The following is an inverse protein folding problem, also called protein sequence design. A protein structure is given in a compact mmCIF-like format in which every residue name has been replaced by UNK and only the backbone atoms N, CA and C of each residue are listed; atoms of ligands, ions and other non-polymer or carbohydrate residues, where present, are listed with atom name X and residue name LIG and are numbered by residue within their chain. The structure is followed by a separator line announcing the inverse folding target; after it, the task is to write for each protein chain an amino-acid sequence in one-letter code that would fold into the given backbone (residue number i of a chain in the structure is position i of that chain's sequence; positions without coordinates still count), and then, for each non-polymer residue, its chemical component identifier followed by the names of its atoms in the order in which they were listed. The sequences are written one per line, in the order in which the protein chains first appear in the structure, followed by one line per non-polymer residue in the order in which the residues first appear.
data_IF_531756825317
#
_entry.id   IF_531756825317
#
_cell.length_a   1.000
_cell.length_b   1.000
_cell.length_c   1.000
_cell.angle_alpha   90.00
_cell.angle_beta   90.00
_cell.angle_gamma   90.00
#
_symmetry.space_group_name_H-M   'P 1'
#
loop_
_entity.id
_entity.type
_entity.pdbx_description
1 polymer ?
#
# COMPACT_ATOMS: atom_id res chain seq x y z
N UNK A 1 14.16 -48.48 -38.75
CA UNK A 1 14.98 -47.85 -37.98
C UNK A 1 14.89 -46.20 -38.05
N UNK A 2 14.36 -45.60 -39.85
CA UNK A 2 14.25 -44.48 -40.07
C UNK A 2 13.39 -44.15 -39.80
N UNK A 3 12.29 -44.68 -39.32
CA UNK A 3 10.74 -43.99 -38.40
C UNK A 3 11.13 -43.26 -36.85
N UNK A 4 11.90 -43.99 -36.14
CA UNK A 4 12.18 -42.97 -34.86
C UNK A 4 12.98 -41.67 -34.63
N UNK A 5 14.11 -42.02 -35.87
CA UNK A 5 14.33 -40.10 -35.86
C UNK A 5 13.58 -39.03 -36.47
N UNK A 6 12.53 -39.20 -37.48
CA UNK A 6 11.49 -38.56 -38.13
C UNK A 6 10.22 -38.07 -36.88
N UNK A 7 10.22 -39.05 -36.11
CA UNK A 7 9.44 -38.76 -34.88
C UNK A 7 9.78 -38.01 -34.26
N UNK A 8 11.37 -38.11 -33.63
CA UNK A 8 11.75 -37.53 -32.65
C UNK A 8 12.27 -35.96 -33.44
N UNK A 9 12.44 -35.85 -34.67
CA UNK A 9 12.96 -34.24 -35.30
C UNK A 9 11.82 -33.46 -35.16
N UNK A 10 10.40 -34.03 -35.28
CA UNK A 10 9.28 -33.51 -35.34
C UNK A 10 8.97 -32.92 -34.18
N UNK A 11 8.85 -33.80 -33.22
CA UNK A 11 8.70 -33.09 -31.48
C UNK A 11 10.10 -32.28 -31.39
N UNK A 12 10.80 -32.10 -31.41
CA UNK A 12 12.11 -30.81 -31.66
C UNK A 12 11.77 -29.54 -32.54
N UNK A 13 11.14 -29.93 -33.56
CA UNK A 13 10.66 -28.71 -34.01
C UNK A 13 9.39 -28.03 -33.22
N UNK A 14 7.82 -28.97 -32.90
CA UNK A 14 7.39 -28.57 -32.54
C UNK A 14 7.70 -27.83 -30.76
N UNK A 15 8.58 -28.72 -30.09
CA UNK A 15 9.57 -28.17 -28.86
C UNK A 15 10.00 -26.44 -29.53
N UNK A 16 10.73 -26.50 -30.63
CA UNK A 16 11.60 -25.02 -30.81
C UNK A 16 10.44 -23.91 -31.26
N UNK A 17 9.15 -24.41 -32.02
CA UNK A 17 8.47 -23.70 -32.08
C UNK A 17 7.36 -23.09 -31.08
N UNK A 18 7.45 -23.59 -29.98
CA UNK A 18 6.66 -23.38 -28.82
C UNK A 18 7.81 -22.86 -27.54
N UNK A 19 9.22 -22.86 -27.53
CA UNK A 19 9.99 -22.01 -27.24
C UNK A 19 10.18 -20.88 -27.94
N UNK A 20 9.81 -20.86 -29.33
CA UNK A 20 10.12 -19.01 -30.27
C UNK A 20 8.39 -18.42 -29.50
N UNK A 21 7.52 -19.30 -28.88
CA UNK A 21 6.14 -18.82 -28.04
C UNK A 21 6.65 -18.29 -26.58
N UNK A 22 7.90 -18.95 -26.28
CA UNK A 22 8.36 -18.42 -24.80
C UNK A 22 8.65 -16.66 -25.42
N UNK A 23 7.12 -15.87 -23.87
CA UNK A 23 7.11 -14.72 -23.82
C UNK A 23 8.41 -13.81 -24.38
N UNK A 24 8.27 -13.02 -25.29
CA UNK A 24 9.21 -12.07 -25.46
C UNK A 24 9.79 -11.63 -23.54
N UNK A 25 10.77 -11.35 -23.22
CA UNK A 25 11.63 -10.82 -22.08
C UNK A 25 11.00 -9.78 -22.15
N UNK A 26 10.24 -8.93 -21.61
CA UNK A 26 10.07 -8.11 -21.11
C UNK A 26 10.81 -7.25 -20.78
N UNK A 27 12.35 -6.32 -21.28
CA UNK A 27 12.77 -5.61 -20.62
C UNK A 27 12.49 -4.98 -19.11
N UNK A 28 13.19 -4.90 -18.43
CA UNK A 28 13.31 -3.81 -16.84
C UNK A 28 12.92 -2.61 -17.29
N UNK A 29 11.28 -2.08 -16.34
CA UNK A 29 11.15 -0.74 -16.52
C UNK A 29 9.65 -0.65 -16.14
N UNK A 30 9.04 1.02 -16.01
CA UNK A 30 7.66 0.95 -15.30
C UNK A 30 6.71 0.73 -17.06
N UNK A 31 5.93 0.39 -16.75
CA UNK A 31 4.75 -0.02 -17.41
C UNK A 31 3.01 0.08 -16.87
N UNK A 32 2.33 0.48 -17.89
CA UNK A 32 1.01 0.60 -17.01
C UNK A 32 0.25 -0.98 -18.01
N UNK A 33 -0.35 -1.81 -17.17
CA UNK A 33 -0.62 -3.63 -17.20
C UNK A 33 -1.94 -3.27 -17.04
N UNK A 34 -2.61 -4.43 -17.96
CA UNK A 34 -4.41 -4.52 -18.05
C UNK A 34 -4.42 -6.27 -17.43
N UNK A 35 -4.51 -6.10 -16.04
CA UNK A 35 -5.07 -8.27 -15.92
C UNK A 35 -6.20 -8.50 -16.99
N UNK A 36 -5.73 -9.31 -17.97
CA UNK A 36 -6.82 -9.86 -18.53
C UNK A 36 -7.36 -11.06 -18.30
N UNK A 37 -6.37 -12.14 -17.47
CA UNK A 37 -6.50 -13.35 -16.81
C UNK A 37 -5.80 -13.59 -15.92
N UNK A 38 -6.81 -14.45 -14.17
CA UNK A 38 -6.57 -14.78 -13.48
C UNK A 38 -7.00 -16.38 -13.36
N UNK A 39 -6.20 -17.09 -13.43
CA UNK A 39 -6.12 -18.62 -13.10
C UNK A 39 -5.88 -19.49 -11.83
N UNK A 40 -6.06 -20.62 -11.14
CA UNK A 40 -5.07 -21.50 -10.81
C UNK A 40 -4.99 -22.41 -11.92
N UNK A 41 -3.41 -23.17 -11.98
CA UNK A 41 -2.93 -23.60 -12.26
C UNK A 41 -2.57 -25.08 -11.46
N UNK A 42 -2.71 -26.42 -11.56
CA UNK A 42 -2.23 -27.61 -10.72
C UNK A 42 -1.27 -28.30 -11.93
N UNK A 43 -0.31 -28.31 -11.61
CA UNK A 43 1.14 -28.70 -12.40
C UNK A 43 1.64 -29.69 -11.36
N UNK A 44 2.05 -31.15 -11.05
CA UNK A 44 3.31 -31.52 -11.07
C UNK A 44 3.10 -31.89 -9.32
N UNK A 45 0.99 -31.78 -9.01
CA UNK A 45 1.08 -31.67 -7.34
C UNK A 45 1.57 -30.35 -6.70
N UNK A 46 1.63 -29.13 -7.70
CA UNK A 46 1.82 -27.94 -7.10
C UNK A 46 0.82 -27.18 -7.99
N UNK A 47 0.06 -26.43 -7.31
CA UNK A 47 -1.48 -25.46 -7.29
C UNK A 47 -0.31 -24.45 -7.55
N UNK A 48 -0.44 -23.01 -8.49
CA UNK A 48 -0.07 -21.82 -8.57
C UNK A 48 -1.39 -20.84 -9.23
N UNK A 49 -1.06 -19.88 -8.70
CA UNK A 49 -1.89 -18.75 -9.31
C UNK A 49 -1.23 -18.48 -10.23
N UNK A 50 -1.66 -18.03 -11.24
CA UNK A 50 -1.49 -17.47 -13.01
C UNK A 50 -2.41 -15.93 -12.95
N UNK A 51 -1.79 -14.96 -13.32
CA UNK A 51 -2.17 -13.48 -13.92
C UNK A 51 -1.58 -13.31 -15.24
N UNK A 52 -2.43 -13.00 -15.97
CA UNK A 52 -1.59 -12.44 -17.24
C UNK A 52 -2.09 -11.15 -17.39
N UNK A 53 -1.54 -10.36 -17.73
CA UNK A 53 -1.12 -8.87 -18.24
C UNK A 53 -1.03 -8.31 -19.79
N UNK A 54 -2.07 -7.48 -19.58
CA UNK A 54 -1.41 -6.91 -21.45
C UNK A 54 -0.73 -5.78 -21.28
N UNK A 55 0.26 -5.22 -21.55
CA UNK A 55 0.95 -4.21 -21.94
C UNK A 55 0.20 -3.17 -22.37
N UNK A 56 -0.08 -2.19 -22.31
CA UNK A 56 -0.83 -0.78 -22.42
C UNK A 56 -0.28 0.16 -23.11
N UNK A 57 0.98 0.65 -21.84
CA UNK A 57 2.08 1.75 -22.42
C UNK A 57 3.58 1.01 -21.68
N UNK A 58 4.20 1.60 -22.71
CA UNK A 58 5.73 1.24 -22.50
C UNK A 58 6.58 0.11 -23.40
N UNK A 59 7.80 0.42 -23.54
CA UNK A 59 8.80 -0.36 -24.62
C UNK A 59 8.08 -1.39 -25.61
N UNK A 60 7.31 -2.35 -24.59
CA UNK A 60 6.67 -3.79 -25.29
C UNK A 60 5.03 -3.32 -25.19
N UNK A 61 4.57 -1.96 -25.65
CA UNK A 61 3.36 -2.63 -25.54
C UNK A 61 2.60 -3.49 -26.64
N UNK A 62 1.53 -3.87 -25.99
CA UNK A 62 0.70 -4.95 -26.71
C UNK A 62 1.38 -6.33 -26.65
N UNK A 63 1.91 -6.53 -25.89
CA UNK A 63 2.74 -7.59 -24.98
C UNK A 63 2.07 -8.22 -23.72
N UNK A 64 2.14 -9.38 -24.34
CA UNK A 64 1.48 -10.13 -22.31
C UNK A 64 2.54 -10.63 -21.58
N UNK A 65 2.59 -10.07 -20.36
CA UNK A 65 3.20 -10.09 -19.62
C UNK A 65 2.73 -11.66 -18.45
N UNK A 66 3.32 -12.39 -18.09
CA UNK A 66 2.69 -13.82 -17.39
C UNK A 66 3.22 -13.92 -15.99
N UNK A 67 2.80 -13.56 -14.79
CA UNK A 67 3.40 -14.07 -13.43
C UNK A 67 2.83 -14.94 -12.97
N UNK A 68 3.06 -16.14 -11.72
CA UNK A 68 2.88 -17.36 -11.57
C UNK A 68 3.41 -16.73 -10.02
N UNK A 69 1.96 -17.18 -8.84
CA UNK A 69 2.33 -17.11 -7.67
C UNK A 69 2.14 -19.34 -7.34
N UNK A 70 3.11 -19.68 -6.67
CA UNK A 70 3.27 -20.61 -5.76
C UNK A 70 2.45 -20.79 -4.33
N UNK A 71 1.29 -21.27 -4.85
CA UNK A 71 0.29 -21.46 -3.96
C UNK A 71 0.91 -22.50 -2.30
N UNK A 72 1.98 -22.05 -1.83
CA UNK A 72 2.23 -22.80 -0.27
C UNK A 72 2.39 -21.80 0.83
N UNK A 73 2.84 -22.32 2.08
CA UNK A 73 2.00 -21.42 3.02
C UNK A 73 2.77 -20.10 3.11
N UNK A 74 3.78 -19.89 2.35
CA UNK A 74 4.78 -19.02 2.04
C UNK A 74 4.28 -17.75 1.06
N UNK A 75 4.10 -18.97 -0.10
CA UNK A 75 3.89 -18.21 -1.68
C UNK A 75 2.18 -17.59 -1.62
N UNK A 76 1.33 -18.12 -0.60
CA UNK A 76 0.17 -17.47 -0.47
C UNK A 76 0.18 -15.95 0.21
N UNK A 77 1.04 -15.82 1.03
CA UNK A 77 1.18 -14.34 1.12
C UNK A 77 1.47 -13.45 0.29
N UNK A 78 2.29 -13.54 -0.91
CA UNK A 78 2.30 -12.93 -1.95
C UNK A 78 1.33 -13.03 -2.77
N UNK A 79 0.49 -13.78 -2.93
CA UNK A 79 -0.59 -13.67 -3.76
C UNK A 79 -1.72 -12.99 -2.97
N UNK A 80 -2.14 -13.35 -1.87
CA UNK A 80 -2.58 -12.39 -1.06
C UNK A 80 -2.49 -10.48 -0.95
N UNK A 81 -1.01 -10.63 -1.36
CA UNK A 81 -1.15 -8.94 -1.26
C UNK A 81 -1.04 -8.45 -2.61
N UNK A 82 -1.00 -9.59 -3.65
CA UNK A 82 -1.47 -9.07 -5.16
C UNK A 82 -2.28 -8.94 -5.07
N UNK A 83 -3.78 -9.77 -4.29
CA UNK A 83 -5.03 -9.30 -4.10
C UNK A 83 -5.65 -7.83 -3.64
N UNK A 84 -4.77 -7.86 -2.16
CA UNK A 84 -5.20 -6.80 -1.72
C UNK A 84 -4.97 -5.30 -2.22
N UNK A 85 -3.73 -5.19 -3.46
CA UNK A 85 -3.09 -4.44 -3.96
C UNK A 85 -3.73 -3.71 -5.37
N UNK A 86 -4.81 -5.07 -5.43
CA UNK A 86 -5.62 -4.53 -6.53
C UNK A 86 -7.20 -4.39 -6.22
N UNK A 87 -6.86 -3.67 -4.45
CA UNK A 87 -8.52 -3.54 -4.08
C UNK A 87 -9.16 -4.12 -3.54
N UNK A 88 -9.10 -5.57 -3.27
CA UNK A 88 -10.25 -6.29 -3.16
C UNK A 88 -9.75 -7.50 -1.82
N UNK A 89 -10.83 -7.72 -1.05
CA UNK A 89 -10.51 -8.66 0.23
C UNK A 89 -9.57 -9.27 -0.11
N UNK A 90 -8.71 -9.92 0.60
CA UNK A 90 -7.62 -11.19 0.71
C UNK A 90 -8.79 -11.95 0.93
N UNK A 91 -8.57 -13.29 0.29
CA UNK A 91 -8.95 -14.65 0.65
C UNK A 91 -8.45 -15.36 2.16
N UNK A 92 -9.31 -15.90 2.99
CA UNK A 92 -8.72 -16.43 4.44
C UNK A 92 -8.31 -18.07 3.86
N UNK A 93 -9.01 -18.58 2.75
CA UNK A 93 -8.94 -19.85 2.15
C UNK A 93 -8.46 -19.85 1.03
N UNK A 94 -7.18 -20.29 0.54
CA UNK A 94 -7.08 -21.28 -0.79
C UNK A 94 -7.89 -21.79 -1.39
N UNK A 95 -9.57 -22.10 -1.29
CA UNK A 95 -10.07 -22.38 -1.98
C UNK A 95 -10.87 -21.06 -2.18
N UNK A 96 -10.92 -19.91 -2.01
CA UNK A 96 -12.04 -18.46 -2.15
C UNK A 96 -10.86 -18.07 -3.25
N UNK A 97 -9.94 -18.37 -3.30
CA UNK A 97 -8.94 -17.44 -4.22
C UNK A 97 -9.45 -17.77 -6.12
N UNK A 98 -10.06 -18.72 -6.31
CA UNK A 98 -10.83 -18.82 -7.65
C UNK A 98 -12.13 -18.00 -7.71
N UNK A 99 -12.49 -17.45 -6.63
CA UNK A 99 -13.90 -16.50 -6.59
C UNK A 99 -13.26 -15.19 -6.89
N UNK A 100 -12.22 -14.92 -6.02
CA UNK A 100 -11.43 -13.57 -6.14
C UNK A 100 -11.03 -13.04 -7.78
N UNK A 101 -10.09 -14.09 -8.15
CA UNK A 101 -9.67 -14.05 -9.08
C UNK A 101 -10.56 -13.81 -10.78
N UNK A 102 -11.75 -14.59 -10.42
CA UNK A 102 -13.51 -14.27 -11.07
C UNK A 102 -13.38 -13.09 -11.10
N UNK A 103 -14.08 -12.12 -9.72
CA UNK A 103 -13.70 -10.91 -9.70
C UNK A 103 -12.98 -9.68 -10.63
N UNK A 104 -11.34 -10.46 -10.06
CA UNK A 104 -10.76 -9.58 -10.66
C UNK A 104 -10.57 -9.55 -12.34
N UNK A 105 -10.98 -10.48 -12.79
CA UNK A 105 -10.72 -10.91 -14.17
C UNK A 105 -11.61 -10.29 -14.82
N UNK A 106 -13.66 -10.04 -14.57
CA UNK A 106 -14.22 -9.27 -14.66
C UNK A 106 -13.97 -8.01 -14.96
N UNK A 107 -13.57 -7.64 -13.95
CA UNK A 107 -13.35 -6.17 -13.37
C UNK A 107 -12.38 -5.48 -14.41
N UNK A 108 -11.11 -6.13 -14.65
CA UNK A 108 -9.59 -6.11 -15.28
C UNK A 108 -9.04 -4.86 -15.41
N UNK A 109 -8.42 -4.73 -13.65
CA UNK A 109 -8.43 -3.37 -13.32
C UNK A 109 -6.54 -3.01 -14.16
N UNK A 110 -6.66 -1.78 -14.16
CA UNK A 110 -5.54 -1.35 -14.74
C UNK A 110 -4.31 -0.57 -13.55
N UNK A 111 -2.94 -1.50 -14.03
CA UNK A 111 -1.89 -0.37 -12.71
C UNK A 111 -1.15 -0.46 -13.53
N UNK A 112 -0.40 0.58 -12.58
CA UNK A 112 1.25 1.09 -12.66
C UNK A 112 1.73 -0.13 -12.33
N UNK A 113 3.12 -0.64 -12.92
CA UNK A 113 3.60 -1.43 -12.03
C UNK A 113 5.42 -1.29 -12.90
N UNK A 114 6.41 -2.11 -11.91
CA UNK A 114 7.72 -2.07 -12.76
C UNK A 114 8.13 -3.55 -12.74
N UNK A 115 8.33 -3.78 -14.01
CA UNK A 115 9.04 -5.04 -14.39
C UNK A 115 10.49 -5.06 -14.10
N UNK A 116 10.71 -6.22 -13.35
CA UNK A 116 12.06 -6.58 -13.33
C UNK A 116 12.12 -8.14 -13.46
N UNK A 117 13.49 -8.20 -14.76
CA UNK A 117 13.87 -9.18 -15.55
C UNK A 117 14.30 -10.34 -14.07
N UNK A 118 13.77 -11.30 -13.81
CA UNK A 118 14.65 -12.12 -12.58
C UNK A 118 14.92 -13.43 -13.45
N UNK A 119 16.68 -13.59 -14.01
CA UNK A 119 16.56 -14.63 -14.56
C UNK A 119 15.86 -15.22 -15.94
N UNK A 120 15.20 -16.54 -15.86
CA UNK A 120 13.82 -17.14 -16.82
C UNK A 120 12.60 -15.95 -16.80
N UNK A 121 12.40 -15.08 -15.77
CA UNK A 121 11.48 -14.93 -15.75
C UNK A 121 11.13 -13.31 -15.60
N UNK A 122 9.32 -12.74 -15.36
CA UNK A 122 9.83 -11.11 -15.50
C UNK A 122 8.92 -11.29 -14.04
N UNK A 123 9.19 -10.26 -12.99
CA UNK A 123 8.44 -10.51 -11.66
C UNK A 123 7.76 -8.76 -11.83
N UNK A 124 6.92 -8.12 -11.18
CA UNK A 124 5.57 -7.43 -11.66
C UNK A 124 5.41 -7.12 -10.27
N UNK A 125 6.29 -5.83 -10.14
CA UNK A 125 6.03 -4.93 -8.94
C UNK A 125 4.96 -3.91 -9.12
N UNK A 126 4.19 -4.42 -8.47
CA UNK A 126 2.66 -3.14 -8.44
C UNK A 126 3.21 -2.02 -7.68
N UNK A 127 2.69 -0.85 -8.19
CA UNK A 127 3.32 0.68 -7.53
C UNK A 127 1.33 0.93 -7.25
N UNK A 128 1.06 1.18 -8.21
CA UNK A 128 -0.28 1.67 -8.25
C UNK A 128 -1.63 1.14 -9.17
N UNK A 129 -2.81 1.53 -8.29
CA UNK A 129 -4.27 0.96 -8.97
C UNK A 129 -4.61 2.10 -9.99
N UNK A 130 -4.76 2.28 -11.03
CA UNK A 130 -4.88 3.46 -11.94
C UNK A 130 -6.47 3.47 -12.63
N UNK A 131 -6.95 2.45 -12.51
CA UNK A 131 -8.51 2.31 -12.39
C UNK A 131 -9.33 1.23 -13.03
N UNK A 132 -10.09 1.08 -13.18
CA UNK A 132 -10.70 0.09 -13.71
C UNK A 132 -10.69 0.01 -15.04
N UNK A 133 -10.95 -1.57 -15.43
CA UNK A 133 -10.52 -2.03 -16.37
C UNK A 133 -11.74 -1.23 -18.27
N UNK A 134 -12.56 -0.91 -17.51
CA UNK A 134 -13.72 -0.25 -18.62
C UNK A 134 -13.38 0.98 -19.18
N UNK A 135 -12.19 1.51 -18.79
CA UNK A 135 -11.82 2.79 -19.36
C UNK A 135 -11.23 2.27 -20.56
N UNK A 136 -10.15 1.60 -20.59
CA UNK A 136 -8.95 0.48 -21.49
C UNK A 136 -9.59 -0.40 -22.46
N UNK A 137 -9.86 -0.55 -23.00
CA UNK A 137 -10.67 -1.35 -24.19
C UNK A 137 -9.50 -1.99 -24.97
N UNK A 138 -8.24 -2.62 -24.25
CA UNK A 138 -7.34 -3.60 -25.37
C UNK A 138 -7.87 -3.57 -26.69
N UNK A 139 -7.00 -2.99 -27.82
CA UNK A 139 -7.77 -3.38 -28.95
C UNK A 139 -8.20 -4.82 -29.40
N UNK A 140 -8.74 -5.24 -28.92
CA UNK A 140 -9.12 -6.78 -29.71
C UNK A 140 -7.82 -7.55 -29.89
N UNK A 141 -7.56 -8.15 -28.24
CA UNK A 141 -6.37 -9.24 -28.30
C UNK A 141 -7.63 -10.80 -28.51
N UNK A 142 -7.28 -11.11 -29.82
CA UNK A 142 -8.03 -12.40 -30.23
C UNK A 142 -7.30 -13.26 -29.23
N UNK A 143 -8.26 -14.12 -28.38
CA UNK A 143 -7.62 -14.55 -27.75
C UNK A 143 -7.46 -16.00 -28.12
N UNK A 144 -6.37 -16.51 -27.59
CA UNK A 144 -6.17 -17.87 -28.40
C UNK A 144 -6.61 -18.65 -27.61
N UNK A 145 -7.60 -19.22 -27.78
CA UNK A 145 -7.70 -20.44 -26.96
C UNK A 145 -9.81 -20.89 -27.28
N UNK A 146 -9.88 -21.32 -28.32
CA UNK A 146 -10.58 -22.92 -28.45
C UNK A 146 -10.57 -23.50 -29.78
N UNK A 147 -9.38 -24.65 -30.13
CA UNK A 147 -9.55 -25.23 -31.22
C UNK A 147 -10.03 -26.63 -30.62
N UNK A 148 -11.18 -26.93 -30.67
CA UNK A 148 -11.35 -28.51 -30.58
C UNK A 148 -11.59 -29.00 -32.29
N UNK A 149 -11.10 -30.01 -32.34
CA UNK A 149 -10.45 -31.14 -33.31
C UNK A 149 -11.48 -31.48 -34.00
N UNK A 150 -11.85 -30.87 -35.82
CA UNK A 150 -12.26 -31.59 -36.49
C UNK A 150 -11.95 -31.29 -37.98
N UNK A 151 -10.96 -32.05 -38.98
CA UNK A 151 -10.59 -32.07 -40.29
C UNK A 151 -11.06 -31.14 -40.87
N UNK A 152 -10.18 -30.36 -41.32
CA UNK A 152 -9.88 -30.71 -43.69
C UNK A 152 -8.38 -30.07 -43.81
N UNK A 153 -8.01 -30.21 -44.95
CA UNK A 153 -6.95 -29.92 -45.77
C UNK A 153 -6.20 -28.79 -46.06
N UNK A 154 -5.30 -28.52 -46.67
CA UNK A 154 -4.35 -27.28 -46.90
C UNK A 154 -4.26 -26.74 -48.01
N UNK A 155 -4.79 -25.35 -48.23
CA UNK A 155 -4.09 -24.82 -49.59
C UNK A 155 -3.22 -23.78 -49.08
N UNK A 156 -2.53 -23.62 -50.12
CA UNK A 156 -0.87 -22.95 -49.86
C UNK A 156 -1.18 -21.72 -50.42
N UNK A 157 -0.16 -20.18 -50.15
CA UNK A 157 0.26 -19.19 -51.10
C UNK A 157 1.03 -18.62 -50.54
N UNK A 158 2.41 -18.57 -51.29
CA UNK A 158 3.54 -18.10 -51.05
C UNK A 158 4.07 -16.64 -51.19
N UNK A 159 4.58 -15.66 -50.39
CA UNK A 159 5.16 -15.08 -50.85
C UNK A 159 6.30 -14.58 -50.30
N UNK A 160 7.59 -14.56 -51.00
CA UNK A 160 8.99 -13.96 -50.38
C UNK A 160 9.57 -12.90 -49.87
N UNK A 161 10.55 -12.69 -49.31
CA UNK A 161 11.43 -12.13 -49.15
C UNK A 161 11.89 -10.33 -49.48
N UNK A 162 12.36 -9.81 -48.65
CA UNK A 162 13.86 -8.93 -49.15
C UNK A 162 14.15 -8.16 -48.24
N UNK A 163 15.24 -8.23 -47.62
CA UNK A 163 16.61 -7.52 -46.75
C UNK A 163 16.57 -6.72 -46.67
N UNK A 164 17.38 -5.92 -45.35
CA UNK A 164 17.85 -4.86 -45.01
C UNK A 164 18.48 -4.13 -43.90
N UNK A 165 19.78 -4.54 -43.38
CA UNK A 165 20.60 -3.72 -42.32
C UNK A 165 20.76 -2.79 -42.88
N UNK A 166 20.79 -1.85 -41.38
CA UNK A 166 22.13 -0.91 -41.52
C UNK A 166 22.79 -0.72 -40.45
N UNK A 167 24.00 -0.32 -40.25
CA UNK A 167 24.83 -0.19 -39.21
C UNK A 167 25.12 1.53 -38.91
N UNK A 168 25.33 1.37 -37.37
CA UNK A 168 26.19 3.15 -37.91
C UNK A 168 26.79 3.65 -35.96
N UNK A 169 27.82 3.65 -35.85
CA UNK A 169 28.63 5.03 -34.98
C UNK A 169 28.08 5.08 -33.42
N UNK A 170 29.21 4.26 -32.83
CA UNK A 170 30.17 4.90 -31.63
C UNK A 170 30.59 6.08 -31.61
N UNK A 171 30.28 6.86 -30.36
CA UNK A 171 30.61 7.99 -30.16
C UNK A 171 31.39 8.48 -28.62
N UNK A 172 32.63 8.72 -29.15
CA UNK A 172 33.44 8.98 -27.12
C UNK A 172 32.83 9.67 -26.58
N UNK A 173 32.79 9.21 -25.49
CA UNK A 173 32.35 10.46 -24.40
C UNK A 173 33.12 10.52 -23.38
N UNK A 174 32.84 11.56 -22.44
CA UNK A 174 34.22 12.17 -22.09
C UNK A 174 33.61 11.83 -20.21
N UNK A 175 34.82 10.49 -19.69
CA UNK A 175 34.87 10.40 -18.56
C UNK A 175 34.53 11.36 -17.48
N UNK A 176 33.71 11.29 -16.55
CA UNK A 176 33.47 12.09 -15.05
C UNK A 176 34.36 11.89 -14.31
N UNK A 177 34.24 13.29 -13.42
CA UNK A 177 35.86 12.88 -12.70
C UNK A 177 35.20 11.95 -11.05
N UNK A 178 36.35 11.38 -10.90
CA UNK A 178 35.87 10.17 -9.80
C UNK A 178 35.51 11.12 -8.41
N UNK A 179 34.84 10.52 -7.41
CA UNK A 179 34.81 11.33 -6.19
C UNK A 179 36.35 10.83 -5.37
N UNK A 180 36.49 12.28 -4.17
CA UNK A 180 37.09 11.95 -3.67
C UNK A 180 36.78 11.23 -2.19
N UNK A 181 37.15 10.48 -1.37
CA UNK A 181 36.14 9.80 -0.03
C UNK A 181 36.16 10.64 0.65
N UNK A 182 36.88 11.98 0.66
CA UNK A 182 36.47 12.83 1.80
C UNK A 182 34.68 14.12 1.52
N UNK A 183 34.34 13.64 0.31
CA UNK A 183 33.07 14.11 0.20
C UNK A 183 31.96 13.13 0.10
N UNK A 184 32.34 11.99 0.62
CA UNK A 184 31.43 10.71 0.45
C UNK A 184 30.90 10.64 1.84
N UNK A 185 29.16 11.18 2.65
CA UNK A 185 29.13 11.12 3.42
C UNK A 185 27.63 10.56 2.98
N UNK A 186 27.49 9.42 4.17
CA UNK A 186 25.96 8.21 4.26
C UNK A 186 24.72 9.76 4.63
N UNK A 187 23.73 8.97 4.26
CA UNK A 187 22.64 9.65 3.65
C UNK A 187 23.19 10.62 1.62
N UNK A 188 24.26 10.79 1.59
CA UNK A 188 24.33 11.65 0.25
C UNK A 188 23.76 11.08 -0.80
N UNK A 189 23.02 12.15 -1.71
CA UNK A 189 22.34 11.36 -2.85
C UNK A 189 23.46 11.34 -4.04
N UNK A 190 23.96 10.32 -4.39
CA UNK A 190 24.78 9.82 -5.72
C UNK A 190 24.31 9.18 -6.85
N UNK A 191 25.22 9.81 -8.29
CA UNK A 191 24.86 8.42 -9.10
C UNK A 191 26.37 7.75 -9.59
N UNK A 192 25.52 6.30 -9.64
CA UNK A 192 26.98 5.41 -9.62
C UNK A 192 26.71 5.25 -11.28
N UNK A 193 27.84 5.13 -11.67
CA UNK A 193 28.12 4.33 -13.41
C UNK A 193 28.06 2.80 -13.30
N UNK A 194 27.27 2.16 -13.67
CA UNK A 194 27.29 0.23 -13.57
C UNK A 194 27.15 0.10 -15.10
N UNK A 195 28.00 -0.94 -15.88
CA UNK A 195 28.17 -0.92 -17.20
C UNK A 195 27.74 0.10 -18.37
N UNK A 196 28.14 1.09 -17.94
CA UNK A 196 28.06 2.18 -18.84
C UNK A 196 26.59 2.80 -18.68
N UNK A 197 25.93 2.86 -17.99
CA UNK A 197 24.59 3.37 -17.14
C UNK A 197 24.58 4.02 -16.16
N UNK A 198 23.84 5.30 -15.92
CA UNK A 198 24.08 5.79 -14.57
C UNK A 198 22.69 5.39 -14.22
N UNK A 199 23.16 4.95 -12.41
CA UNK A 199 21.39 4.88 -11.50
C UNK A 199 21.92 5.55 -9.98
N UNK A 200 20.93 5.86 -10.26
CA UNK A 200 20.90 7.20 -8.91
C UNK A 200 20.58 6.50 -7.89
N UNK A 201 21.28 6.87 -6.61
CA UNK A 201 20.95 6.43 -4.64
C UNK A 201 21.17 7.13 -4.12
N UNK A 202 21.30 6.55 -2.92
CA UNK A 202 21.91 7.09 -2.03
C UNK A 202 22.58 6.06 -1.01
N UNK A 203 24.12 7.22 -0.37
CA UNK A 203 24.44 6.40 0.34
C UNK A 203 24.14 5.65 2.16
N UNK A 204 24.10 4.71 2.46
CA UNK A 204 23.80 3.87 3.45
C UNK A 204 24.94 4.10 4.09
N UNK A 205 25.86 3.04 3.49
CA UNK A 205 27.06 2.94 4.51
C UNK A 205 28.37 3.43 4.26
N UNK A 206 29.87 3.76 4.52
CA UNK A 206 30.80 4.18 4.27
C UNK A 206 31.90 3.00 4.99
N UNK A 207 32.59 2.27 3.87
CA UNK A 207 33.18 1.40 4.27
C UNK A 207 34.67 1.66 4.16
N UNK A 208 35.50 0.95 5.06
CA UNK A 208 37.35 1.93 5.58
C UNK A 208 37.92 1.20 4.05
N UNK A 209 37.10 0.33 3.01
CA UNK A 209 37.98 -0.74 1.96
C UNK A 209 38.02 0.36 1.09
N UNK A 210 37.52 1.27 0.98
CA UNK A 210 37.09 2.00 -0.60
C UNK A 210 36.04 1.89 -1.50
N UNK A 211 34.71 1.37 -0.29
CA UNK A 211 33.46 0.98 -1.34
C UNK A 211 32.42 1.85 -0.58
N UNK A 212 30.78 1.97 -1.16
CA UNK A 212 30.04 2.60 -0.16
C UNK A 212 28.36 1.49 -0.66
N UNK A 213 28.68 1.14 0.28
CA UNK A 213 26.87 0.70 0.23
C UNK A 213 25.69 1.77 -0.27
N UNK A 214 25.07 1.79 -1.48
CA UNK A 214 24.16 2.69 -2.34
C UNK A 214 23.26 1.71 -2.03
N UNK A 215 22.18 2.66 -1.69
CA UNK A 215 20.32 2.37 -1.98
C UNK A 215 20.23 2.87 -3.41
N UNK A 216 20.06 2.42 -4.04
CA UNK A 216 19.40 2.74 -5.29
C UNK A 216 18.01 2.99 -5.25
N UNK A 217 17.32 3.86 -6.01
CA UNK A 217 15.96 4.59 -6.37
C UNK A 217 15.03 3.28 -6.82
N UNK A 218 15.49 1.98 -6.59
CA UNK A 218 14.67 0.66 -7.01
C UNK A 218 14.60 0.21 -5.82
N UNK A 219 14.93 -0.44 -5.11
CA UNK A 219 15.43 -0.74 -3.43
C UNK A 219 16.35 -1.27 -3.27
N UNK A 220 17.45 -1.68 -4.70
CA UNK A 220 18.23 -2.64 -4.46
C UNK A 220 19.36 -1.93 -3.32
N UNK A 221 20.24 -3.00 -2.88
CA UNK A 221 21.42 -2.25 -2.02
C UNK A 221 22.68 -2.87 -2.75
N UNK A 222 24.03 -2.40 -3.20
CA UNK A 222 25.14 -3.08 -3.16
C UNK A 222 26.33 -2.48 -2.64
N UNK A 223 26.96 -2.68 -2.71
CA UNK A 223 28.73 -2.35 -2.13
C UNK A 223 29.44 -1.57 -3.43
N UNK A 224 29.86 -0.23 -3.40
CA UNK A 224 29.95 -0.11 -4.93
C UNK A 224 31.46 1.19 -4.80
N UNK A 225 32.33 0.69 -5.68
CA UNK A 225 33.46 1.13 -5.19
C UNK A 225 34.00 3.01 -5.04
N UNK A 226 34.14 3.56 -4.35
CA UNK A 226 34.21 5.12 -4.52
C UNK A 226 34.39 6.06 -5.81
N UNK A 227 35.49 5.04 -7.02
CA UNK A 227 36.05 5.58 -8.45
C UNK A 227 34.46 5.52 -9.37
N UNK A 228 33.43 4.71 -8.77
CA UNK A 228 32.48 4.96 -9.63
C UNK A 228 31.14 5.54 -9.36
N UNK A 229 31.24 6.45 -8.30
CA UNK A 229 30.83 7.10 -7.33
C UNK A 229 30.08 8.73 -7.85
N UNK A 230 29.58 9.54 -8.51
CA UNK A 230 29.41 10.94 -8.12
C UNK A 230 28.50 11.16 -7.54
N UNK A 231 29.03 12.56 -6.92
CA UNK A 231 27.78 13.02 -6.07
C UNK A 231 27.03 14.28 -6.49
N UNK A 232 26.30 14.06 -6.44
CA UNK A 232 25.23 15.51 -7.50
C UNK A 232 25.08 16.58 -6.18
N UNK A 233 25.65 17.86 -6.77
CA UNK A 233 25.73 18.18 -5.99
C UNK A 233 24.69 19.72 -6.77
N UNK A 234 23.34 19.70 -5.53
CA UNK A 234 22.44 20.27 -5.70
C UNK A 234 20.93 19.99 -4.56
N UNK A 235 20.60 18.66 -4.70
CA UNK A 235 19.80 18.03 -3.57
C UNK A 235 20.06 17.55 -1.95
N UNK A 236 20.29 18.21 -1.31
CA UNK A 236 20.13 18.18 0.28
C UNK A 236 18.64 18.27 0.48
N UNK A 237 18.05 16.68 -0.14
CA UNK A 237 16.54 16.60 0.32
C UNK A 237 16.88 16.21 1.84
N UNK A 238 15.39 16.94 2.65
CA UNK A 238 16.12 16.52 4.03
C UNK A 238 15.75 14.46 4.26
N UNK A 239 16.00 14.51 5.32
CA UNK A 239 16.27 13.00 5.51
C UNK A 239 15.33 12.20 5.41
N UNK A 240 14.94 11.57 4.46
CA UNK A 240 13.76 10.40 4.22
C UNK A 240 14.24 9.16 4.73
N UNK A 241 13.12 8.67 5.70
CA UNK A 241 13.60 7.92 6.63
C UNK A 241 14.41 6.81 6.26
N UNK A 242 15.52 6.95 7.12
CA UNK A 242 16.34 5.87 6.55
C UNK A 242 16.02 4.43 7.72
N UNK A 243 16.69 3.43 7.40
CA UNK A 243 16.44 1.85 8.08
C UNK A 243 17.57 2.28 8.62
N UNK A 244 16.99 2.56 10.17
CA UNK A 244 17.66 2.82 10.99
C UNK A 244 19.30 1.89 11.62
N UNK A 245 20.33 2.46 10.75
CA UNK A 245 21.52 2.30 11.45
C UNK A 245 21.71 2.91 12.66
N UNK A 246 21.88 1.97 13.81
CA UNK A 246 21.19 2.02 15.12
C UNK A 246 22.51 3.00 15.60
N UNK A 247 22.29 4.40 15.77
CA UNK A 247 23.47 5.22 16.31
C UNK A 247 23.50 5.06 17.74
N UNK A 248 24.26 4.60 18.52
CA UNK A 248 23.90 4.07 19.80
C UNK A 248 23.29 4.87 20.72
N UNK A 249 21.77 4.25 20.89
CA UNK A 249 20.94 5.33 21.80
C UNK A 249 21.63 6.01 22.70
N UNK A 250 21.96 7.25 22.77
CA UNK A 250 22.10 7.68 24.42
C UNK A 250 21.21 7.68 25.22
N UNK A 251 20.87 6.77 25.75
CA UNK A 251 19.79 6.87 27.02
C UNK A 251 20.23 7.32 28.35
N UNK A 252 20.08 8.39 29.07
CA UNK A 252 19.87 9.22 29.92
C UNK A 252 18.63 8.63 31.16
N UNK A 253 19.32 8.73 32.52
CA UNK A 253 18.29 8.71 33.80
C UNK A 253 16.68 9.23 33.18
N UNK A 254 16.01 9.18 33.66
CA UNK A 254 15.11 9.92 33.10
C UNK A 254 14.34 10.06 31.56
N UNK A 255 14.99 9.45 30.57
CA UNK A 255 14.63 9.70 29.36
C UNK A 255 13.39 8.01 29.56
N UNK A 256 12.28 8.72 28.44
CA UNK A 256 11.26 7.83 27.97
C UNK A 256 11.51 6.66 26.96
N UNK A 257 11.73 5.50 27.19
CA UNK A 257 11.64 4.56 26.63
C UNK A 257 11.15 3.37 26.06
N UNK A 258 10.52 2.73 24.97
CA UNK A 258 10.26 1.62 24.90
C UNK A 258 10.66 0.24 24.77
N UNK A 259 10.44 -0.81 24.95
CA UNK A 259 10.96 -2.10 24.03
C UNK A 259 10.04 -3.06 24.00
N UNK A 260 10.32 -4.08 23.43
CA UNK A 260 9.79 -5.26 22.82
C UNK A 260 10.00 -6.84 23.86
N UNK A 261 9.42 -7.87 24.40
CA UNK A 261 9.48 -8.65 25.05
C UNK A 261 8.51 -9.24 24.94
N UNK A 262 8.45 -10.87 24.34
CA UNK A 262 7.60 -11.75 24.23
C UNK A 262 6.74 -11.39 23.15
N UNK A 263 7.02 -10.45 22.14
CA UNK A 263 5.77 -9.63 21.60
C UNK A 263 4.65 -8.84 22.12
N UNK A 264 5.07 -8.84 23.73
CA UNK A 264 4.71 -7.57 23.84
C UNK A 264 5.31 -5.86 23.99
N UNK A 265 4.46 -4.82 23.46
CA UNK A 265 5.88 -3.36 23.94
C UNK A 265 5.57 -3.17 25.29
N UNK A 266 6.69 -2.83 25.61
CA UNK A 266 6.35 -2.31 27.73
C UNK A 266 6.77 -0.61 27.13
N UNK A 267 6.72 0.24 27.68
CA UNK A 267 6.74 1.79 27.76
C UNK A 267 7.20 1.90 29.74
N UNK A 268 8.30 2.36 29.73
CA UNK A 268 8.86 3.06 30.77
C UNK A 268 9.78 4.07 31.31
N UNK A 269 9.95 4.16 32.12
CA UNK A 269 11.09 5.81 32.37
C UNK A 269 12.09 4.80 32.92
N UNK A 270 13.78 5.64 32.46
CA UNK A 270 14.71 4.63 32.39
C UNK A 270 15.30 5.27 34.33
N UNK A 271 15.29 4.46 35.01
CA UNK A 271 15.32 4.67 36.16
C UNK A 271 16.94 4.61 36.44
N UNK A 272 17.73 3.70 35.93
CA UNK A 272 18.98 3.41 36.13
C UNK A 272 20.15 3.39 34.86
N UNK A 273 21.28 3.42 34.19
CA UNK A 273 22.23 3.35 33.52
C UNK A 273 23.30 2.46 34.24
N UNK A 274 23.31 1.44 32.93
CA UNK A 274 25.07 0.93 34.10
C UNK A 274 25.76 0.76 32.05
N UNK A 275 26.48 1.86 31.85
CA UNK A 275 27.54 1.98 30.82
C UNK A 275 28.40 0.94 30.53
N UNK A 276 29.00 0.07 31.87
CA UNK A 276 29.85 -0.57 31.63
C UNK A 276 29.34 -1.99 30.47
N UNK A 277 28.34 -2.36 30.92
CA UNK A 277 27.07 -3.81 30.59
C UNK A 277 26.30 -2.94 29.42
N UNK A 278 26.43 -2.19 29.14
CA UNK A 278 25.18 -1.59 28.46
C UNK A 278 23.72 -2.01 28.46
N UNK A 279 23.42 -1.62 29.63
CA UNK A 279 22.16 -2.04 30.42
C UNK A 279 21.22 -0.94 30.80
N UNK A 280 20.07 -0.83 30.71
CA UNK A 280 19.30 0.44 31.55
C UNK A 280 18.22 -0.57 32.78
N UNK A 281 18.19 0.18 33.64
CA UNK A 281 16.92 -0.24 34.43
C UNK A 281 16.02 0.42 34.24
N UNK A 282 14.45 -0.20 34.10
CA UNK A 282 13.32 1.12 32.79
C UNK A 282 12.13 0.68 34.28
N UNK A 283 12.24 1.97 35.02
CA UNK A 283 10.72 1.48 35.81
C UNK A 283 9.50 1.65 34.80
N UNK A 284 8.83 0.77 34.86
CA UNK A 284 7.61 0.36 34.06
C UNK A 284 6.18 1.18 34.37
N UNK A 285 5.42 1.98 33.29
CA UNK A 285 4.58 2.86 33.62
C UNK A 285 3.08 1.92 34.00
N UNK A 286 2.89 1.20 34.33
CA UNK A 286 1.66 -0.02 34.71
C UNK A 286 1.92 -0.75 36.18
N UNK A 287 2.76 -0.14 36.97
CA UNK A 287 3.22 -0.47 38.42
C UNK A 287 3.79 -1.86 38.11
N UNK A 288 4.11 -2.57 37.23
CA UNK A 288 4.72 -3.51 37.18
C UNK A 288 6.12 -4.06 37.56
N UNK A 289 6.65 -3.10 37.98
CA UNK A 289 8.07 -2.73 38.83
C UNK A 289 9.12 -1.95 37.81
N UNK A 290 10.56 -2.53 37.74
CA UNK A 290 11.66 -2.51 36.77
C UNK A 290 11.86 -3.44 36.28
N UNK A 291 12.61 -3.23 35.09
CA UNK A 291 12.99 -4.37 33.85
C UNK A 291 14.26 -3.71 34.04
N UNK A 292 14.78 -5.06 33.42
CA UNK A 292 16.70 -4.60 33.03
C UNK A 292 16.56 -5.13 31.23
N UNK A 293 17.03 -4.10 30.39
CA UNK A 293 16.78 -4.15 29.27
C UNK A 293 18.41 -3.82 28.32
N UNK A 294 18.89 -4.12 27.35
CA UNK A 294 19.73 -3.98 26.61
C UNK A 294 20.05 -2.72 26.05
N UNK A 295 21.03 -1.76 25.63
CA UNK A 295 20.64 -0.78 24.97
C UNK A 295 20.18 -0.95 23.64
N UNK A 296 20.84 -1.68 22.77
CA UNK A 296 19.94 -2.46 21.47
C UNK A 296 18.53 -2.50 21.45
N UNK A 297 17.87 -3.25 22.93
CA UNK A 297 16.65 -3.37 23.09
C UNK A 297 15.64 -2.04 22.76
N UNK A 298 16.09 -0.95 23.18
CA UNK A 298 15.57 0.35 23.76
C UNK A 298 14.89 1.24 22.60
N UNK A 299 14.22 1.78 22.26
CA UNK A 299 13.92 2.38 21.43
C UNK A 299 13.37 4.03 22.17
N UNK A 300 14.17 5.27 21.90
CA UNK A 300 13.89 6.55 22.81
C UNK A 300 12.09 6.64 22.31
N UNK A 301 11.10 6.64 23.27
CA UNK A 301 9.61 7.12 23.16
C UNK A 301 9.79 9.30 23.33
N UNK A 302 10.34 9.29 21.92
CA UNK A 302 10.31 11.11 21.59
C UNK A 302 8.49 11.34 22.03
N UNK A 303 8.49 12.43 22.13
CA UNK A 303 6.91 13.33 23.01
C UNK A 303 6.07 13.10 21.62
N UNK A 304 6.70 13.44 20.79
CA UNK A 304 6.43 14.05 19.46
C UNK A 304 5.86 12.50 18.62
N UNK A 305 6.42 11.10 18.84
CA UNK A 305 5.73 9.82 18.29
C UNK A 305 4.69 9.47 19.67
N UNK A 306 4.68 10.27 20.54
CA UNK A 306 3.44 9.29 21.33
C UNK A 306 1.64 10.34 20.78
N UNK A 307 1.24 11.24 20.38
CA UNK A 307 -0.11 11.45 19.73
C UNK A 307 0.38 12.07 18.39
N UNK A 308 0.43 10.94 17.70
CA UNK A 308 -0.74 11.20 16.12
C UNK A 308 -1.41 9.86 16.68
N UNK A 309 -2.46 10.68 17.64
CA UNK A 309 -4.01 9.73 17.78
C UNK A 309 -4.56 10.07 16.51
N UNK A 310 -5.23 9.20 15.61
CA UNK A 310 -5.73 8.95 14.49
C UNK A 310 -6.98 10.56 14.77
N UNK A 311 -6.76 11.43 14.28
CA UNK A 311 -7.63 12.51 14.26
C UNK A 311 -9.49 12.22 14.39
N UNK A 312 -9.72 10.99 14.48
CA UNK A 312 -10.79 10.28 14.12
C UNK A 312 -10.71 9.37 15.43
N UNK A 313 -10.16 8.93 16.06
CA UNK A 313 -9.94 8.45 17.28
C UNK A 313 -10.05 9.46 18.35
N UNK A 314 -9.07 10.76 18.22
CA UNK A 314 -9.43 11.89 19.04
C UNK A 314 -10.74 12.17 19.03
N UNK A 315 -11.74 12.27 18.06
CA UNK A 315 -12.87 13.10 18.06
C UNK A 315 -14.23 12.07 18.19
N UNK A 316 -14.07 10.36 18.75
CA UNK A 316 -14.23 9.45 19.28
C UNK A 316 -14.43 9.90 20.60
N UNK A 317 -12.87 9.90 21.48
CA UNK A 317 -12.58 10.09 22.81
C UNK A 317 -13.58 11.48 23.30
N UNK A 318 -13.63 12.63 22.25
CA UNK A 318 -14.31 13.96 22.72
C UNK A 318 -15.83 13.47 22.90
N UNK A 319 -16.04 12.99 21.46
CA UNK A 319 -17.51 12.12 21.74
C UNK A 319 -18.23 11.29 22.89
N UNK A 320 -17.02 10.22 23.53
CA UNK A 320 -17.82 9.47 24.73
C UNK A 320 -17.63 10.31 25.86
N UNK A 321 -16.55 11.23 26.33
CA UNK A 321 -16.74 12.21 27.29
C UNK A 321 -18.07 13.11 26.91
N UNK A 322 -18.22 13.44 26.10
CA UNK A 322 -19.45 14.72 26.17
C UNK A 322 -20.87 13.84 26.20
N UNK A 323 -20.65 12.34 25.96
CA UNK A 323 -21.90 11.32 26.24
C UNK A 323 -21.97 10.77 27.38
N UNK A 324 -20.47 11.28 28.75
CA UNK A 324 -20.45 10.92 29.87
C UNK A 324 -20.05 9.21 29.67
N UNK A 325 -19.88 9.25 29.20
CA UNK A 325 -18.77 7.82 28.67
C UNK A 325 -17.54 7.43 29.72
N UNK A 326 -17.70 6.71 30.43
CA UNK A 326 -16.55 6.66 31.48
C UNK A 326 -15.60 5.92 30.94
N UNK A 327 -14.53 6.36 30.40
CA UNK A 327 -13.21 5.21 29.49
C UNK A 327 -12.15 4.96 30.57
N UNK A 328 -12.65 4.52 31.94
CA UNK A 328 -11.72 4.08 32.94
C UNK A 328 -11.31 2.81 32.77
N UNK A 329 -9.76 2.97 32.19
CA UNK A 329 -9.16 1.51 32.23
C UNK A 329 -9.51 0.96 30.90
N UNK A 330 -9.86 1.82 30.23
CA UNK A 330 -9.75 1.66 28.12
C UNK A 330 -8.63 2.29 27.79
N UNK A 331 -7.89 1.33 26.90
CA UNK A 331 -6.93 1.63 26.27
C UNK A 331 -7.53 2.90 25.25
N UNK A 332 -7.55 3.80 25.50
CA UNK A 332 -7.60 5.60 24.48
C UNK A 332 -6.48 5.51 23.10
N UNK A 333 -5.80 4.26 23.27
CA UNK A 333 -4.57 4.36 22.30
C UNK A 333 -5.03 3.66 20.66
N UNK A 334 -6.15 2.58 21.46
CA UNK A 334 -6.70 0.91 20.35
C UNK A 334 -7.73 1.77 19.72
N UNK A 335 -8.14 1.66 18.53
CA UNK A 335 -9.93 2.35 18.05
C UNK A 335 -10.51 1.18 18.33
N UNK A 336 -10.19 -0.73 17.90
CA UNK A 336 -11.11 -1.31 18.35
C UNK A 336 -11.22 -1.38 19.97
N UNK A 337 -10.70 -0.96 20.87
CA UNK A 337 -10.95 -0.92 22.43
C UNK A 337 -12.07 0.12 22.78
N UNK A 338 -11.20 1.38 22.05
CA UNK A 338 -12.68 2.14 22.02
C UNK A 338 -14.03 2.19 21.25
N UNK A 339 -13.96 1.73 20.20
CA UNK A 339 -15.36 1.13 19.58
C UNK A 339 -15.69 0.31 20.29
N UNK A 340 -15.30 -1.02 20.83
CA UNK A 340 -15.94 -1.85 21.71
C UNK A 340 -16.85 -1.38 23.23
N UNK A 341 -16.25 -0.47 23.78
CA UNK A 341 -16.76 0.08 24.83
C UNK A 341 -18.15 0.78 24.29
N UNK A 342 -17.80 1.80 23.81
CA UNK A 342 -18.88 2.85 23.08
C UNK A 342 -19.99 1.96 22.67
N UNK A 343 -19.66 1.16 21.85
CA UNK A 343 -20.83 0.45 21.78
C UNK A 343 -22.15 -0.59 22.45
N UNK A 344 -21.19 -0.47 23.30
CA UNK A 344 -22.03 -1.23 24.65
C UNK A 344 -22.99 0.18 25.07
N UNK A 345 -23.01 1.18 24.54
CA UNK A 345 -24.02 2.15 25.14
C UNK A 345 -25.35 2.09 24.38
N UNK A 346 -26.36 2.72 25.04
CA UNK A 346 -27.69 2.51 23.41
C UNK A 346 -27.22 4.77 23.36
N UNK A 347 -26.93 5.01 22.39
CA UNK A 347 -27.22 6.13 21.38
C UNK A 347 -27.87 6.40 20.56
N UNK A 348 -28.91 7.24 21.00
CA UNK A 348 -29.90 7.75 20.24
C UNK A 348 -29.73 8.68 19.22
N UNK A 349 -29.72 8.54 17.98
CA UNK A 349 -29.75 8.76 17.21
C UNK A 349 -30.04 10.39 16.83
N UNK A 350 -31.11 10.39 17.27
CA UNK A 350 -32.12 12.15 17.74
C UNK A 350 -31.58 13.21 18.50
N UNK A 351 -30.48 12.72 19.99
CA UNK A 351 -29.45 13.52 20.48
C UNK A 351 -28.36 13.84 19.55
N UNK A 352 -28.14 13.07 18.60
CA UNK A 352 -26.59 13.49 17.75
C UNK A 352 -26.43 14.75 16.72
N UNK A 353 -25.38 15.40 16.92
CA UNK A 353 -25.20 16.45 15.64
C UNK A 353 -24.67 15.34 14.47
N UNK A 354 -24.73 16.18 13.45
CA UNK A 354 -24.28 15.08 12.08
C UNK A 354 -23.17 15.09 11.90
N UNK A 355 -21.94 15.62 12.82
CA UNK A 355 -20.35 14.76 12.67
C UNK A 355 -20.64 13.84 13.44
N UNK A 356 -21.26 13.93 14.60
CA UNK A 356 -20.94 12.71 15.88
C UNK A 356 -21.74 11.25 14.88
N UNK A 357 -23.02 11.66 14.36
CA UNK A 357 -23.34 10.51 13.45
C UNK A 357 -22.36 9.71 12.36
N UNK A 358 -21.91 10.97 11.66
CA UNK A 358 -21.01 10.64 10.50
C UNK A 358 -19.64 9.86 11.03
N UNK A 359 -19.51 10.16 12.35
CA UNK A 359 -17.68 9.67 13.51
C UNK A 359 -18.86 8.21 13.76
N UNK A 360 -19.66 8.34 14.25
CA UNK A 360 -20.02 6.58 14.73
C UNK A 360 -20.01 6.10 13.77
N UNK A 361 -20.81 5.96 12.39
CA UNK A 361 -20.92 5.58 11.26
C UNK A 361 -19.47 5.25 10.40
N UNK A 362 -18.55 5.69 10.72
CA UNK A 362 -17.37 5.47 10.28
C UNK A 362 -16.54 4.87 11.15
N UNK A 363 -16.63 4.15 12.30
CA UNK A 363 -16.49 3.61 13.31
C UNK A 363 -17.71 2.09 13.59
N UNK A 364 -18.56 2.20 12.66
CA UNK A 364 -19.67 1.34 12.83
C UNK A 364 -20.37 0.64 14.33
N UNK A 365 -20.60 2.04 14.79
CA UNK A 365 -20.98 1.78 15.95
C UNK A 365 -22.19 2.34 15.61
N UNK A 366 -23.30 1.01 16.53
CA UNK A 366 -24.92 0.82 16.11
C UNK A 366 -25.60 2.36 17.19
N UNK A 367 -26.23 3.32 16.17
CA UNK A 367 -26.93 3.70 16.65
C UNK A 367 -28.79 3.38 17.02
N UNK A 368 -29.37 4.22 17.59
CA UNK A 368 -31.20 3.53 17.75
C UNK A 368 -31.54 4.87 16.83
N UNK A 369 -32.72 4.17 16.06
CA UNK A 369 -33.39 5.18 15.98
C UNK A 369 -34.27 5.55 16.55
N UNK A 370 -34.52 6.92 16.85
CA UNK A 370 -35.71 7.48 17.52
C UNK A 370 -37.24 7.12 16.98
N UNK A 371 -37.97 6.66 18.17
CA UNK A 371 -39.23 5.80 17.32
C UNK A 371 -39.71 6.93 17.58
N UNK A 372 -40.51 7.33 16.21
CA UNK A 372 -41.40 8.74 15.98
C UNK A 372 -42.14 8.74 16.96
N UNK A 373 -42.22 9.14 17.10
CA UNK A 373 -43.17 9.81 18.36
C UNK A 373 -44.64 9.38 17.98
N UNK A 374 -45.32 8.57 18.62
CA UNK A 374 -46.61 8.17 17.98
C UNK A 374 -47.18 9.37 18.29
N UNK A 375 -48.13 9.54 17.10
CA UNK A 375 -48.75 10.64 16.56
C UNK A 375 -49.77 10.95 17.68
N UNK A 376 -49.58 12.02 18.63
CA UNK A 376 -50.85 12.07 19.39
C UNK A 376 -52.01 12.72 18.87
N UNK A 377 -52.81 11.36 18.96
CA UNK A 377 -54.48 11.54 18.77
C UNK A 377 -54.66 12.72 18.34
N UNK A 378 -55.42 13.14 17.02
CA UNK A 378 -55.42 14.72 16.86
C UNK A 378 -57.27 14.31 17.61
N UNK A 379 -57.79 15.36 18.92
CA UNK A 379 -58.70 15.09 19.05
C UNK A 379 -59.58 15.40 17.91
N UNK A 380 -60.72 14.47 17.72
CA UNK A 380 -61.56 14.99 16.41
C UNK A 380 -62.13 16.49 16.68
N UNK A 381 -61.67 17.23 15.79
CA UNK A 381 -62.28 18.80 15.63
C UNK A 381 -64.01 18.66 15.83
N UNK A 382 -64.88 18.73 16.44
CA UNK A 382 -66.26 19.01 16.21
C UNK A 382 -66.46 20.10 15.31
N UNK A 383 -66.40 20.19 13.96
CA UNK A 383 -67.07 21.12 13.22
C UNK A 383 -68.69 21.59 13.76
N UNK A 384 -68.12 22.87 13.77
CA UNK A 384 -69.51 23.96 14.50
C UNK A 384 -69.06 25.12 13.25
N UNK A 385 -70.20 25.13 12.20
CA UNK A 385 -70.72 26.17 11.28
C UNK A 385 -70.51 27.44 12.16
N UNK A 386 -69.83 28.73 11.50
CA UNK A 386 -70.27 29.93 11.85
C UNK A 386 -69.86 30.86 11.10
N UNK A 387 -70.51 31.38 9.85
CA UNK A 387 -70.97 32.84 9.26
C UNK A 387 -69.97 33.63 8.92
N UNK A 388 -69.58 34.01 7.93
CA UNK A 388 -68.90 34.98 7.32
C UNK A 388 -69.67 36.41 8.23
N UNK A 389 -68.78 37.50 8.42
CA UNK A 389 -68.92 38.96 8.14
C UNK A 389 -67.61 39.51 8.87
N UNK A 390 -67.48 41.18 8.02
CA UNK A 390 -66.86 41.99 8.67
C UNK A 390 -65.21 42.37 8.44
N UNK A 391 -65.17 43.60 7.16
CA UNK A 391 -63.65 43.71 7.60
C UNK A 391 -63.47 44.81 8.12
N UNK A 392 -62.44 45.07 8.97
CA UNK A 392 -61.95 46.33 8.89
C UNK A 392 -60.42 46.75 9.28
N UNK A 393 -59.43 47.78 8.88
CA UNK A 393 -58.83 48.38 9.05
C UNK A 393 -57.45 47.84 9.89
N UNK A 394 -56.59 48.93 9.23
CA UNK A 394 -54.94 49.05 9.26
C UNK A 394 -54.10 50.00 10.58
N UNK A 395 -53.15 49.40 11.01
CA UNK A 395 -51.77 49.71 10.73
C UNK A 395 -51.75 50.94 12.57
N UNK A 396 -50.47 50.94 13.38
CA UNK A 396 -48.80 50.22 12.72
C UNK A 396 -47.88 50.10 14.22
N UNK A 397 -47.25 49.77 13.58
CA UNK A 397 -45.59 49.89 14.15
C UNK A 397 -45.43 50.34 16.01
N UNK A 398 -44.72 48.86 16.31
CA UNK A 398 -43.35 49.66 17.32
C UNK A 398 -42.38 48.91 17.54
N UNK A 399 -41.45 49.29 17.04
CA UNK A 399 -39.85 49.33 17.63
C UNK A 399 -39.74 49.12 19.03
N UNK A 400 -38.93 48.16 19.29
CA UNK A 400 -38.09 48.25 20.84
C UNK A 400 -37.30 46.85 21.29
N UNK A 401 -36.19 46.83 21.37
CA UNK A 401 -35.36 47.97 21.83
C UNK A 401 -33.81 46.65 22.64
N UNK A 402 -32.91 46.96 22.12
CA UNK A 402 -31.65 46.72 22.32
C UNK A 402 -31.51 46.36 23.86
N UNK A 403 -30.90 45.05 24.31
CA UNK A 403 -30.29 45.16 25.23
C UNK A 403 -28.77 44.70 25.76
N UNK A 404 -27.73 45.65 25.90
CA UNK A 404 -26.79 44.94 25.90
C UNK A 404 -26.13 44.12 27.27
N UNK A 405 -25.58 43.46 27.16
CA UNK A 405 -24.88 42.44 28.78
C UNK A 405 -23.61 42.58 28.79
N UNK A 406 -22.78 43.07 29.68
CA UNK A 406 -21.75 44.05 30.49
C UNK A 406 -21.01 42.45 30.58
N UNK A 407 -19.44 42.29 30.68
CA UNK A 407 -17.96 42.29 30.94
C UNK A 407 -18.33 42.12 32.12
N UNK A 408 -17.94 40.79 32.97
CA UNK A 408 -16.86 40.77 33.97
C UNK A 408 -15.83 40.17 33.94
N UNK A 409 -14.53 40.36 34.23
CA UNK A 409 -13.08 39.91 34.26
C UNK A 409 -13.28 39.92 35.41
N UNK A 410 -12.50 38.60 36.09
CA UNK A 410 -11.39 38.89 37.78
C UNK A 410 -10.57 37.86 37.13
#
# INVERSE_FOLDING_TARGET
MPSMVKTLLKKMQETYAQSKKQARRIPGGEYLLQVQKCKLEEKDQQVKGVVEYYVLEGEEEGCVQREQYQITEKGFIFLIRFIENMGYAAPDDSADVEEVFAAIQEERPVIRAKIVPDGQYNRVYFQELVGDGTTYLAPNVKTAAETVDESEAPVSETVEEETATPAKSSKVEKKPAAATPTEIVVGSRVSVVFDGQEFEGQITDVKDTGEADVLFDDGDEMPVPFENITIKKGVTTAPAEAVEETNPIVVKKGDRVSFEDEGTVYIGTVSKVNKAEEIANIALDDDAGEAEVTFSELTLVTEEAAKETDPMLAELIEFAQAQGIELAGVDTTSAETMVSEVSGYEIEKANLTKSEVALLEHFGIPMKEAEAPKPKAIPKKVVSKKVKKGAAKAAPVTKKAATAKKVVKK
#
